data_IF_362611267272
#
_entry.id   IF_362611267272
#
_cell.length_a   1.000
_cell.length_b   1.000
_cell.length_c   1.000
_cell.angle_alpha   90.00
_cell.angle_beta   90.00
_cell.angle_gamma   90.00
#
_symmetry.space_group_name_H-M   'P 1'
#
loop_
_entity.id
_entity.type
_entity.pdbx_description
1 polymer ?
#
# COMPACT_ATOMS: atom_id res chain seq x y z
N UNK A 1 0.31 -21.06 -11.27
CA UNK A 1 -0.48 -19.64 -11.64
C UNK A 1 -0.17 -18.71 -10.41
N UNK A 2 0.84 -18.50 -11.08
CA UNK A 2 1.50 -17.37 -9.94
C UNK A 2 0.30 -16.17 -9.25
N UNK A 3 0.56 -16.06 -7.82
CA UNK A 3 0.15 -14.77 -6.96
C UNK A 3 0.37 -13.62 -8.30
N UNK A 4 -0.51 -12.63 -8.65
CA UNK A 4 -0.35 -11.76 -9.32
C UNK A 4 -0.22 -10.66 -8.17
N UNK A 5 1.19 -10.41 -7.77
CA UNK A 5 1.35 -9.91 -6.72
C UNK A 5 2.36 -8.36 -6.74
N UNK A 6 2.67 -7.08 -6.63
CA UNK A 6 3.16 -6.49 -6.58
C UNK A 6 5.29 -6.71 -6.47
N UNK A 7 5.66 -6.57 -7.74
CA UNK A 7 7.15 -6.89 -7.58
C UNK A 7 7.38 -7.14 -5.85
N UNK A 8 7.57 -5.95 -5.48
CA UNK A 8 8.26 -5.64 -4.00
C UNK A 8 7.82 -6.59 -2.87
N UNK A 9 6.49 -7.40 -2.95
CA UNK A 9 5.44 -7.97 -2.07
C UNK A 9 6.03 -9.64 -2.91
N UNK A 10 6.29 -9.94 -4.16
CA UNK A 10 6.91 -10.99 -4.47
C UNK A 10 8.35 -11.38 -3.78
N UNK A 11 9.17 -10.08 -3.91
CA UNK A 11 10.57 -10.38 -3.57
C UNK A 11 10.33 -10.59 -2.02
N UNK A 12 10.09 -9.82 -0.93
CA UNK A 12 9.77 -9.93 0.42
C UNK A 12 8.95 -11.56 0.96
N UNK A 13 8.33 -11.84 -0.28
CA UNK A 13 8.05 -13.63 0.00
C UNK A 13 8.92 -14.61 -0.60
N UNK A 14 9.39 -15.14 -1.54
CA UNK A 14 10.43 -15.65 -2.53
C UNK A 14 11.58 -15.46 -1.82
N UNK A 15 12.14 -14.29 -1.73
CA UNK A 15 13.92 -13.78 -1.50
C UNK A 15 14.06 -14.06 -0.20
N UNK A 16 13.09 -13.24 0.49
CA UNK A 16 13.23 -12.91 2.41
C UNK A 16 12.75 -13.65 3.06
N UNK A 17 11.57 -14.68 2.70
CA UNK A 17 11.02 -15.36 3.84
C UNK A 17 10.21 -14.81 4.54
N UNK A 18 9.58 -13.49 3.81
CA UNK A 18 8.71 -13.12 4.59
C UNK A 18 7.31 -13.73 4.60
N UNK A 19 6.46 -13.70 5.46
CA UNK A 19 5.13 -13.65 5.67
C UNK A 19 4.10 -12.65 4.75
N UNK A 20 3.84 -12.90 3.28
CA UNK A 20 2.71 -12.34 2.64
C UNK A 20 1.52 -12.69 2.69
N UNK A 21 0.05 -12.14 3.23
CA UNK A 21 -0.89 -12.33 3.16
C UNK A 21 -1.88 -11.49 2.64
N UNK A 22 -3.17 -11.83 1.44
CA UNK A 22 -4.03 -11.30 0.68
C UNK A 22 -5.08 -11.12 1.94
N UNK A 23 -5.38 -9.68 2.13
CA UNK A 23 -6.51 -8.77 2.45
C UNK A 23 -7.63 -9.30 1.55
N UNK A 24 -8.82 -8.66 2.47
CA UNK A 24 -9.97 -8.30 1.56
C UNK A 24 -9.87 -7.07 0.67
N UNK A 25 -10.22 -7.02 -0.42
CA UNK A 25 -10.00 -5.66 -1.13
C UNK A 25 -11.26 -4.78 -0.62
N UNK A 26 -11.16 -3.47 -0.65
CA UNK A 26 -11.29 -2.03 -0.22
C UNK A 26 -11.93 -1.01 -1.43
N UNK A 27 -12.92 -0.68 -1.70
CA UNK A 27 -13.08 0.29 -2.96
C UNK A 27 -12.25 0.07 -3.79
N UNK A 28 -12.21 -0.83 -4.51
CA UNK A 28 -10.88 -1.34 -5.68
C UNK A 28 -10.01 -1.82 -5.56
N UNK A 29 -8.95 -1.31 -4.41
CA UNK A 29 -7.55 -1.20 -4.32
C UNK A 29 -7.41 -2.83 -3.40
N UNK A 30 -6.68 -3.83 -3.76
CA UNK A 30 -6.43 -5.15 -3.41
C UNK A 30 -5.15 -4.64 -1.96
N UNK A 31 -5.51 -5.66 -1.50
CA UNK A 31 -4.83 -5.42 0.12
C UNK A 31 -4.06 -6.78 0.31
N UNK A 32 -3.06 -6.29 1.37
CA UNK A 32 -1.85 -7.25 1.43
C UNK A 32 -2.07 -7.28 3.10
N UNK A 33 -0.93 -7.95 3.60
CA UNK A 33 -0.63 -7.47 5.04
C UNK A 33 0.90 -8.45 5.19
N UNK A 34 2.07 -7.83 5.44
CA UNK A 34 3.19 -8.27 5.74
C UNK A 34 3.95 -8.42 7.21
N UNK A 35 4.26 -9.36 7.53
CA UNK A 35 5.30 -9.82 9.02
C UNK A 35 6.41 -8.92 8.42
N UNK A 36 6.13 -7.46 9.00
CA UNK A 36 7.00 -6.38 9.65
C UNK A 36 7.56 -6.50 10.59
N UNK A 37 7.23 -7.60 11.54
CA UNK A 37 7.50 -7.28 12.88
C UNK A 37 9.52 -7.02 13.45
N UNK A 38 10.02 -8.12 12.54
CA UNK A 38 11.41 -7.61 12.51
C UNK A 38 12.33 -6.21 12.15
N UNK A 39 11.45 -5.31 11.21
CA UNK A 39 12.30 -4.39 11.04
C UNK A 39 11.25 -3.33 11.74
N UNK A 40 12.19 -2.17 12.24
CA UNK A 40 11.96 -1.06 13.21
C UNK A 40 10.88 -1.22 14.05
N UNK A 41 10.77 -0.31 15.47
CA UNK A 41 9.99 -0.77 16.36
C UNK A 41 7.90 -0.50 16.54
N UNK A 42 7.74 0.11 15.26
CA UNK A 42 6.61 0.86 14.59
C UNK A 42 6.05 -0.17 13.43
N UNK A 43 6.45 -1.05 13.29
CA UNK A 43 5.50 -2.15 12.15
C UNK A 43 5.19 -3.74 13.08
N UNK A 44 4.30 -4.08 12.26
CA UNK A 44 3.80 -5.26 12.93
C UNK A 44 4.19 -6.31 12.49
N UNK A 45 3.76 -7.37 13.11
CA UNK A 45 3.14 -8.58 12.41
C UNK A 45 2.28 -8.75 11.52
N UNK A 46 1.48 -7.57 11.21
CA UNK A 46 0.38 -7.36 10.62
C UNK A 46 0.24 -6.22 9.54
N UNK A 47 1.29 -5.42 9.13
CA UNK A 47 1.40 -4.32 8.60
C UNK A 47 0.91 -4.35 7.25
N UNK A 48 -0.18 -3.53 7.37
CA UNK A 48 -1.32 -3.67 5.85
C UNK A 48 -0.39 -2.68 4.88
N UNK A 49 -0.81 -3.14 3.73
CA UNK A 49 -0.25 -2.96 2.55
C UNK A 49 -1.44 -2.53 1.47
N UNK A 50 -1.64 -1.45 0.68
CA UNK A 50 -2.55 -1.09 -0.56
C UNK A 50 -1.74 -0.98 -1.68
N UNK A 51 -2.44 -1.60 -2.87
CA UNK A 51 -1.86 -1.83 -3.93
C UNK A 51 -2.43 -1.26 -4.76
N UNK A 52 -1.95 -0.12 -5.41
CA UNK A 52 -2.47 0.86 -6.31
C UNK A 52 -2.26 0.75 -7.98
N UNK A 53 -2.78 -0.14 -8.77
CA UNK A 53 -2.42 -0.35 -10.01
C UNK A 53 -2.59 0.47 -10.76
N UNK A 54 -1.54 0.33 -12.13
CA UNK A 54 -1.93 1.52 -13.41
C UNK A 54 -3.19 2.13 -13.07
N UNK A 55 -4.16 0.87 -14.33
CA UNK A 55 -5.54 1.08 -14.40
C UNK A 55 -6.57 1.83 -13.03
N UNK A 56 -6.02 1.94 -11.88
CA UNK A 56 -6.79 2.55 -10.66
C UNK A 56 -6.18 4.40 -10.63
N UNK A 57 -5.08 4.55 -11.38
CA UNK A 57 -5.01 5.89 -11.77
C UNK A 57 -5.22 6.62 -12.91
N UNK A 58 -5.60 5.49 -13.37
CA UNK A 58 -6.13 6.13 -15.05
C UNK A 58 -7.38 6.98 -15.16
N UNK A 59 -7.27 8.65 -15.65
CA UNK A 59 -8.01 9.44 -15.68
C UNK A 59 -8.86 9.88 -14.40
N UNK A 60 -8.02 9.45 -12.90
CA UNK A 60 -8.76 9.59 -11.53
C UNK A 60 -7.63 10.91 -11.16
N UNK A 61 -8.18 11.94 -10.82
CA UNK A 61 -7.15 12.94 -10.22
C UNK A 61 -6.49 12.43 -8.58
N UNK A 62 -5.11 13.33 -8.82
CA UNK A 62 -4.05 12.56 -7.58
C UNK A 62 -5.10 13.03 -6.40
N UNK A 63 -5.81 13.93 -6.57
CA UNK A 63 -6.51 14.69 -4.77
C UNK A 63 -7.98 13.42 -4.84
N UNK A 64 -8.72 13.07 -5.43
CA UNK A 64 -9.56 12.06 -5.60
C UNK A 64 -8.56 10.63 -4.79
N UNK A 65 -7.46 10.16 -5.54
CA UNK A 65 -7.28 8.96 -5.08
C UNK A 65 -6.72 8.89 -3.63
N UNK A 66 -5.93 10.19 -2.82
CA UNK A 66 -5.64 10.28 -2.07
C UNK A 66 -7.18 10.15 -0.99
N UNK A 67 -7.67 10.87 -1.45
CA UNK A 67 -9.49 11.03 -0.67
C UNK A 67 -9.49 9.26 -0.16
N UNK A 68 -9.98 8.56 -1.54
CA UNK A 68 -10.31 7.18 -1.46
C UNK A 68 -9.40 6.88 -0.44
N UNK A 69 -7.87 6.61 -0.78
CA UNK A 69 -7.20 6.24 0.16
C UNK A 69 -7.40 5.86 1.76
N UNK A 70 -7.69 7.69 1.72
CA UNK A 70 -8.00 8.16 3.26
C UNK A 70 -9.23 7.16 3.61
N UNK A 71 -10.53 7.33 2.83
CA UNK A 71 -11.61 6.13 3.13
C UNK A 71 -11.52 4.59 3.10
N UNK A 72 -10.70 4.01 2.63
CA UNK A 72 -10.16 2.37 2.57
C UNK A 72 -9.61 2.46 4.18
N UNK A 73 -8.77 3.20 5.05
CA UNK A 73 -8.65 3.59 6.17
C UNK A 73 -9.09 3.42 7.16
N UNK A 74 -10.20 4.69 6.75
CA UNK A 74 -11.54 4.43 7.64
C UNK A 74 -12.21 3.12 7.60
N UNK A 75 -12.60 2.64 6.51
CA UNK A 75 -13.64 1.36 6.41
C UNK A 75 -12.66 0.38 6.63
N UNK A 76 -11.60 0.11 6.62
CA UNK A 76 -10.73 -0.99 7.43
C UNK A 76 -9.66 -0.85 9.19
N UNK A 77 -10.52 0.19 9.09
CA UNK A 77 -10.40 0.59 10.80
C UNK A 77 -8.85 0.58 10.55
N UNK A 78 -7.92 1.12 9.53
CA UNK A 78 -6.45 1.17 9.49
C UNK A 78 -5.65 2.64 10.29
N UNK A 79 -6.42 3.44 10.19
CA UNK A 79 -5.93 4.98 10.67
C UNK A 79 -5.03 5.19 11.69
N UNK A 80 -5.10 4.35 12.84
CA UNK A 80 -4.21 3.79 13.71
C UNK A 80 -2.29 3.14 13.33
N UNK A 81 -2.74 2.54 11.98
CA UNK A 81 -1.16 1.63 12.06
C UNK A 81 -0.89 2.51 10.43
N UNK A 82 0.54 1.93 10.96
CA UNK A 82 1.25 2.27 9.72
C UNK A 82 0.56 1.13 8.30
N UNK A 83 0.05 1.97 6.93
CA UNK A 83 -0.01 1.32 5.97
C UNK A 83 0.96 1.78 4.76
N UNK A 84 1.70 0.60 4.52
CA UNK A 84 2.01 0.65 3.18
C UNK A 84 1.40 0.87 1.77
N UNK A 85 1.40 1.87 0.66
CA UNK A 85 1.18 2.12 -0.43
C UNK A 85 1.56 2.13 -1.42
N UNK A 86 1.78 0.69 -2.28
CA UNK A 86 2.75 0.27 -3.56
C UNK A 86 1.58 1.08 -4.41
N UNK A 87 2.66 1.67 -5.70
CA UNK A 87 1.74 2.38 -6.39
C UNK A 87 2.73 1.82 -7.77
N UNK A 88 2.02 1.10 -8.84
CA UNK A 88 2.94 0.79 -10.23
C UNK A 88 3.20 2.14 -10.78
N UNK A 89 2.43 3.16 -10.93
CA UNK A 89 2.19 3.86 -12.50
C UNK A 89 3.02 5.55 -11.68
N UNK A 90 3.11 6.34 -12.09
CA UNK A 90 3.38 7.48 -12.08
C UNK A 90 2.94 8.16 -10.81
N UNK A 91 3.88 8.56 -9.42
CA UNK A 91 3.53 8.50 -7.86
C UNK A 91 4.05 10.01 -7.52
N UNK A 92 4.78 10.46 -8.92
CA UNK A 92 4.55 12.15 -8.48
C UNK A 92 3.85 12.85 -8.11
N UNK A 93 2.44 13.09 -8.75
CA UNK A 93 1.83 13.64 -8.32
C UNK A 93 0.81 13.45 -7.11
N UNK A 94 0.89 11.96 -6.48
CA UNK A 94 0.61 11.62 -5.39
C UNK A 94 1.21 12.10 -4.29
N UNK A 95 2.74 12.60 -4.20
CA UNK A 95 4.04 13.02 -3.43
C UNK A 95 3.29 14.52 -2.68
N UNK A 96 2.74 15.14 -3.74
CA UNK A 96 2.09 16.51 -3.39
C UNK A 96 1.17 16.61 -2.06
N UNK A 97 0.61 15.38 -1.73
CA UNK A 97 -0.82 15.17 -0.95
C UNK A 97 0.33 14.87 0.48
N UNK A 98 1.27 14.44 0.39
CA UNK A 98 2.02 13.35 1.60
C UNK A 98 1.97 14.07 2.91
N UNK A 99 1.40 15.62 2.51
CA UNK A 99 1.47 16.42 4.23
C UNK A 99 0.22 16.26 4.49
N UNK A 100 -0.94 15.93 3.72
CA UNK A 100 -1.87 15.36 3.53
C UNK A 100 -2.49 13.90 4.19
N UNK A 101 -1.60 13.36 4.10
CA UNK A 101 -2.26 12.52 4.46
C UNK A 101 -1.96 11.53 6.03
N UNK A 102 -2.58 11.51 6.55
CA UNK A 102 -2.35 10.99 7.82
C UNK A 102 -1.09 10.42 8.15
N UNK A 103 -0.24 10.61 9.05
CA UNK A 103 0.97 9.99 9.42
C UNK A 103 1.36 8.92 9.07
N UNK A 104 0.44 7.96 9.56
CA UNK A 104 0.28 6.45 9.08
C UNK A 104 0.39 6.33 7.41
N UNK A 105 0.28 6.88 6.53
CA UNK A 105 0.43 6.22 4.99
C UNK A 105 2.04 6.42 4.59
N UNK A 106 2.36 5.63 4.33
CA UNK A 106 3.85 5.57 3.41
C UNK A 106 3.44 4.82 1.90
N UNK A 107 3.58 6.65 0.68
CA UNK A 107 3.66 5.72 -0.87
C UNK A 107 4.77 5.09 -0.73
N UNK A 108 4.90 4.42 -1.50
CA UNK A 108 6.14 3.76 -2.22
C UNK A 108 6.07 3.94 -3.69
N UNK A 109 6.42 5.02 -4.51
CA UNK A 109 6.90 4.76 -6.01
C UNK A 109 7.01 3.53 -6.97
N UNK A 110 6.81 3.83 -8.01
CA UNK A 110 7.19 2.04 -8.98
C UNK A 110 8.65 2.11 -9.05
N UNK A 111 9.76 3.23 -8.91
CA UNK A 111 10.84 3.48 -9.11
C UNK A 111 11.56 3.06 -7.88
N UNK A 112 10.47 2.99 -6.19
CA UNK A 112 11.40 3.32 -5.55
C UNK A 112 11.00 1.39 -4.72
N UNK A 113 10.67 0.67 -5.59
CA UNK A 113 10.46 -0.90 -5.43
C UNK A 113 11.39 -1.49 -6.17
#
# INVERSE_FOLDING_TARGET
>A
MGKDWPPVLRLFHEELGYTVRTGKPSLGYQLFYIDLSSWKLRLSNNTPVIWVETKDMDGVSSQHMIQSLGDVLRERNLTRQIVLVLVDGNSFPLFRYKTNLNQNLVLIGAEEQ
#
